data_IF_336514682395
#
_entry.id   IF_336514682395
#
_cell.length_a   1.000
_cell.length_b   1.000
_cell.length_c   1.000
_cell.angle_alpha   90.00
_cell.angle_beta   90.00
_cell.angle_gamma   90.00
#
_symmetry.space_group_name_H-M   'P 1'
#
loop_
_entity.id
_entity.type
_entity.pdbx_description
1 polymer ?
#
# COMPACT_ATOMS: atom_id res chain seq x y z
N UNK A 1 29.08 4.40 8.44
CA UNK A 1 28.90 3.13 9.14
C UNK A 1 28.98 1.85 8.46
N UNK A 2 28.22 1.66 6.90
CA UNK A 2 28.44 0.36 6.25
C UNK A 2 29.70 0.50 5.79
N UNK A 3 30.58 1.27 5.40
CA UNK A 3 32.54 1.18 4.96
C UNK A 3 33.23 0.55 6.29
N UNK A 4 33.15 1.09 7.86
CA UNK A 4 33.20 0.67 8.86
C UNK A 4 33.38 -1.16 9.15
N UNK A 5 31.89 -1.46 9.31
CA UNK A 5 31.73 -2.99 8.93
C UNK A 5 32.52 -4.11 7.69
N UNK A 6 32.54 -3.10 6.69
CA UNK A 6 33.00 -3.88 4.97
C UNK A 6 34.79 -4.21 5.53
N UNK A 7 35.21 -3.10 6.02
CA UNK A 7 37.01 -3.50 6.82
C UNK A 7 37.16 -4.33 7.67
N UNK A 8 36.35 -4.55 8.63
CA UNK A 8 36.92 -5.23 9.62
C UNK A 8 36.43 -7.08 9.55
N UNK A 9 35.74 -7.35 8.64
CA UNK A 9 35.08 -9.08 8.69
C UNK A 9 35.64 -9.95 7.54
N UNK A 10 36.58 -9.49 6.71
CA UNK A 10 36.94 -10.24 5.36
C UNK A 10 35.57 -10.73 4.60
N UNK A 11 34.54 -11.20 4.88
CA UNK A 11 33.53 -11.43 4.04
C UNK A 11 32.82 -10.68 3.48
N UNK A 12 32.72 -10.73 2.27
CA UNK A 12 31.72 -10.03 1.31
C UNK A 12 30.46 -10.02 1.04
N UNK A 13 30.12 -10.55 2.16
CA UNK A 13 28.71 -11.05 2.18
C UNK A 13 27.76 -10.27 3.14
N UNK A 14 27.87 -9.39 3.38
CA UNK A 14 26.77 -8.28 4.56
C UNK A 14 26.55 -6.90 3.47
N UNK A 15 25.89 -6.86 2.77
CA UNK A 15 25.35 -5.91 2.13
C UNK A 15 23.50 -6.29 2.02
N UNK A 16 22.84 -6.95 2.44
CA UNK A 16 21.66 -7.20 3.07
C UNK A 16 20.83 -6.72 4.33
N UNK A 17 20.37 -5.43 4.37
CA UNK A 17 20.23 -5.00 5.30
C UNK A 17 18.93 -5.64 6.25
N UNK A 18 18.04 -6.57 5.08
CA UNK A 18 16.87 -7.27 5.22
C UNK A 18 17.69 -8.10 6.49
N UNK A 19 18.54 -8.81 6.58
CA UNK A 19 19.00 -10.58 7.40
C UNK A 19 19.60 -10.01 8.22
N UNK A 20 19.57 -8.85 9.15
CA UNK A 20 20.11 -8.17 10.55
C UNK A 20 20.07 -9.16 11.63
N UNK A 21 18.59 -8.98 11.65
CA UNK A 21 17.78 -9.52 12.41
C UNK A 21 17.48 -10.68 12.55
N UNK A 22 16.88 -11.70 11.06
CA UNK A 22 17.38 -12.89 11.22
C UNK A 22 18.95 -13.56 11.70
N UNK A 23 19.61 -13.14 11.28
CA UNK A 23 21.44 -13.67 11.77
C UNK A 23 21.43 -13.42 13.12
N UNK A 24 20.87 -12.01 13.79
CA UNK A 24 21.28 -12.12 14.98
C UNK A 24 20.67 -12.84 15.87
N UNK A 25 19.35 -13.38 15.78
CA UNK A 25 18.74 -14.56 16.10
C UNK A 25 19.33 -15.68 16.02
N UNK A 26 19.79 -15.73 14.49
CA UNK A 26 20.32 -17.48 14.99
C UNK A 26 22.09 -17.60 15.80
N UNK A 27 22.50 -16.33 15.05
CA UNK A 27 24.01 -16.69 15.89
C UNK A 27 23.98 -16.35 17.75
N UNK A 28 23.24 -15.19 18.08
CA UNK A 28 23.28 -15.08 19.37
C UNK A 28 22.22 -15.29 20.50
N UNK A 29 21.57 -16.18 20.33
CA UNK A 29 20.14 -16.64 20.55
C UNK A 29 20.74 -18.12 21.05
N UNK A 30 20.03 -18.85 22.61
CA UNK A 30 20.10 -20.21 23.05
C UNK A 30 19.13 -21.09 21.81
N UNK A 31 19.73 -22.49 22.14
CA UNK A 31 18.99 -23.52 20.99
C UNK A 31 17.56 -23.62 21.57
N UNK A 32 16.60 -23.40 21.06
CA UNK A 32 14.83 -23.47 21.90
C UNK A 32 14.24 -21.78 21.38
N UNK A 33 14.85 -21.14 22.06
CA UNK A 33 14.40 -20.13 21.64
C UNK A 33 14.62 -19.47 20.21
N UNK A 34 15.63 -19.74 19.63
CA UNK A 34 15.14 -19.55 18.23
C UNK A 34 14.40 -19.93 17.61
N UNK A 35 14.03 -21.21 17.79
CA UNK A 35 12.60 -21.96 17.32
C UNK A 35 11.23 -21.42 17.63
N UNK A 36 11.10 -20.74 18.71
CA UNK A 36 10.04 -19.99 18.83
C UNK A 36 10.57 -19.01 18.64
N UNK A 37 11.23 -18.43 18.06
CA UNK A 37 11.18 -17.17 17.32
C UNK A 37 10.79 -16.92 15.94
N UNK A 38 11.40 -17.75 15.60
CA UNK A 38 10.86 -17.99 14.02
C UNK A 38 9.58 -18.88 13.71
N UNK A 39 9.46 -19.26 14.62
CA UNK A 39 8.02 -19.38 14.69
C UNK A 39 6.76 -18.24 14.68
N UNK A 40 6.94 -17.59 16.14
CA UNK A 40 6.55 -16.12 16.31
C UNK A 40 6.51 -15.24 14.69
N UNK A 41 7.44 -15.49 14.03
CA UNK A 41 7.57 -14.42 12.71
C UNK A 41 6.69 -15.00 11.98
N UNK A 42 6.72 -16.50 11.42
CA UNK A 42 5.80 -17.16 10.99
C UNK A 42 4.53 -16.81 11.32
N UNK A 43 3.96 -16.54 12.33
CA UNK A 43 2.59 -16.84 12.58
C UNK A 43 1.96 -15.45 12.75
N UNK A 44 3.32 -14.10 12.97
CA UNK A 44 2.97 -12.88 12.57
C UNK A 44 2.78 -12.42 11.11
N UNK A 45 3.55 -12.78 10.46
CA UNK A 45 3.38 -12.74 9.03
C UNK A 45 2.33 -13.53 8.18
N UNK A 46 1.95 -14.70 8.55
CA UNK A 46 0.89 -15.56 7.95
C UNK A 46 -0.52 -14.38 8.29
N UNK A 47 -0.36 -13.95 9.91
CA UNK A 47 -1.47 -13.47 10.14
C UNK A 47 -1.84 -11.94 9.12
N UNK A 48 -0.84 -11.34 8.76
CA UNK A 48 -1.08 -10.15 8.22
C UNK A 48 -1.21 -10.39 6.93
N UNK A 49 -0.49 -11.17 6.22
CA UNK A 49 -0.76 -12.11 4.86
C UNK A 49 -2.55 -12.46 4.59
N UNK A 50 -2.59 -13.12 5.67
CA UNK A 50 -3.99 -13.55 5.29
C UNK A 50 -5.08 -12.36 5.42
N UNK A 51 -4.87 -11.11 6.23
CA UNK A 51 -5.61 -10.31 6.36
C UNK A 51 -5.68 -9.19 5.25
N UNK A 52 -4.31 -9.10 4.44
CA UNK A 52 -4.34 -8.55 3.27
C UNK A 52 -4.50 -9.31 1.86
N UNK A 53 -4.46 -10.56 2.10
CA UNK A 53 -5.08 -11.13 1.16
C UNK A 53 -6.70 -11.28 0.85
N UNK A 54 -7.12 -11.31 2.33
CA UNK A 54 -8.28 -11.55 2.36
C UNK A 54 -9.21 -10.13 1.72
N UNK A 55 -8.52 -8.71 2.01
CA UNK A 55 -8.96 -7.76 2.15
C UNK A 55 -9.04 -7.70 0.37
N UNK A 56 -8.28 -7.66 -0.26
CA UNK A 56 -7.52 -7.60 -1.67
C UNK A 56 -8.97 -8.47 -2.11
N UNK A 57 -9.27 -9.67 -1.83
CA UNK A 57 -9.86 -10.80 -2.53
C UNK A 57 -11.61 -9.78 -2.19
N UNK A 58 -11.90 -9.20 -1.14
CA UNK A 58 -13.19 -8.88 -0.95
C UNK A 58 -13.41 -7.33 -1.67
N UNK A 59 -13.05 -6.62 -1.50
CA UNK A 59 -12.68 -5.52 -2.43
C UNK A 59 -12.55 -5.98 -4.01
N UNK A 60 -11.92 -7.06 -4.50
CA UNK A 60 -12.00 -7.71 -6.13
C UNK A 60 -13.85 -7.88 -6.44
N UNK A 61 -14.15 -8.83 -5.18
CA UNK A 61 -15.12 -9.55 -5.19
C UNK A 61 -16.89 -8.37 -5.07
N UNK A 62 -16.87 -7.33 -4.20
CA UNK A 62 -17.56 -6.52 -4.10
C UNK A 62 -17.14 -5.79 -4.75
N UNK A 63 -16.61 -4.98 -4.77
CA UNK A 63 -16.38 -3.87 -5.47
C UNK A 63 -16.44 -3.98 -7.00
N UNK A 64 -15.97 -4.77 -7.42
CA UNK A 64 -15.80 -4.99 -8.98
C UNK A 64 -16.58 -6.46 -9.84
N UNK A 65 -16.87 -7.19 -8.66
CA UNK A 65 -17.79 -8.40 -9.45
C UNK A 65 -19.14 -8.51 -9.14
N UNK A 66 -19.24 -8.50 -7.90
CA UNK A 66 -20.91 -7.72 -7.35
C UNK A 66 -21.39 -6.36 -8.19
N UNK A 67 -20.86 -5.36 -8.11
CA UNK A 67 -21.02 -4.42 -8.53
C UNK A 67 -21.49 -4.33 -10.34
N UNK A 68 -20.49 -4.92 -10.99
CA UNK A 68 -20.42 -4.73 -11.89
C UNK A 68 -20.80 -6.03 -12.86
N UNK A 69 -19.96 -7.25 -12.92
CA UNK A 69 -20.67 -8.67 -13.41
C UNK A 69 -21.73 -9.09 -12.96
N UNK A 70 -21.98 -9.25 -11.65
CA UNK A 70 -23.26 -10.15 -10.85
C UNK A 70 -23.90 -9.37 -10.02
N UNK A 71 -25.12 -8.57 -10.38
CA UNK A 71 -25.26 -7.78 -9.19
C UNK A 71 -26.51 -8.31 -8.24
N UNK A 72 -26.89 -9.64 -8.34
CA UNK A 72 -28.11 -10.51 -8.12
C UNK A 72 -27.79 -11.98 -7.69
N UNK A 73 -25.93 -12.09 -7.61
CA UNK A 73 -25.90 -13.35 -7.20
C UNK A 73 -25.95 -13.88 -5.97
N UNK A 74 -25.93 -15.30 -5.70
CA UNK A 74 -26.11 -15.41 -4.48
C UNK A 74 -25.12 -15.63 -3.91
N UNK A 75 -24.74 -15.39 -2.58
CA UNK A 75 -24.15 -15.62 -1.21
C UNK A 75 -22.98 -16.63 -1.30
N UNK A 76 -23.27 -17.67 -2.13
CA UNK A 76 -21.96 -19.59 -2.42
C UNK A 76 -21.29 -18.88 -3.81
N UNK A 77 -22.01 -18.13 -4.20
CA UNK A 77 -21.25 -17.57 -5.43
C UNK A 77 -20.06 -16.80 -5.26
N UNK A 78 -20.63 -15.49 -4.83
CA UNK A 78 -19.64 -15.00 -3.90
C UNK A 78 -18.42 -14.87 -3.37
N UNK A 79 -19.10 -16.25 -2.67
CA UNK A 79 -17.71 -17.04 -1.80
C UNK A 79 -16.74 -18.00 -2.31
N UNK A 80 -17.24 -18.16 -3.67
CA UNK A 80 -16.41 -19.05 -4.54
C UNK A 80 -15.53 -17.80 -5.38
N UNK A 81 -16.33 -17.40 -5.66
CA UNK A 81 -15.39 -16.19 -6.80
C UNK A 81 -14.77 -15.15 -5.50
N UNK A 82 -14.59 -15.40 -4.22
CA UNK A 82 -13.98 -14.83 -3.51
C UNK A 82 -12.33 -15.80 -3.23
N UNK A 83 -12.35 -16.95 -3.01
CA UNK A 83 -11.42 -17.72 -3.17
C UNK A 83 -10.72 -17.70 -4.29
N UNK A 84 -11.40 -17.78 -5.55
CA UNK A 84 -10.77 -17.96 -6.95
C UNK A 84 -9.47 -16.84 -6.51
N UNK A 85 -10.47 -15.04 -6.01
CA UNK A 85 -9.75 -14.33 -5.99
C UNK A 85 -8.46 -14.07 -4.90
N UNK A 86 -8.69 -14.68 -3.88
CA UNK A 86 -7.28 -15.08 -2.90
C UNK A 86 -6.49 -15.63 -3.29
N UNK A 87 -7.14 -16.75 -4.22
CA UNK A 87 -5.74 -17.64 -4.94
C UNK A 87 -5.27 -16.51 -5.62
N UNK A 88 -5.59 -16.19 -7.01
CA UNK A 88 -5.32 -15.32 -7.46
C UNK A 88 -4.14 -14.29 -7.04
N UNK A 89 -4.47 -13.56 -6.15
CA UNK A 89 -3.84 -12.36 -5.17
C UNK A 89 -2.65 -13.28 -4.56
N UNK A 90 -3.03 -14.37 -4.01
CA UNK A 90 -1.59 -15.33 -3.39
C UNK A 90 -0.72 -15.43 -4.69
N UNK A 91 -1.05 -15.87 -5.92
CA UNK A 91 0.00 -15.87 -6.71
C UNK A 91 0.53 -14.64 -7.24
N UNK A 92 -0.07 -13.60 -7.20
CA UNK A 92 0.76 -12.36 -7.86
C UNK A 92 1.72 -11.63 -6.86
N UNK A 93 1.02 -11.98 -5.64
CA UNK A 93 1.71 -11.59 -4.12
C UNK A 93 3.46 -12.78 -4.16
N UNK A 94 2.91 -13.85 -4.54
CA UNK A 94 4.25 -15.09 -4.82
C UNK A 94 5.35 -14.38 -6.12
N UNK A 95 4.54 -13.55 -6.89
CA UNK A 95 5.48 -13.24 -8.41
C UNK A 95 6.32 -12.02 -7.80
N UNK A 96 5.23 -11.06 -7.46
CA UNK A 96 6.06 -9.82 -7.15
C UNK A 96 7.32 -10.15 -5.77
N UNK A 97 6.64 -11.25 -4.77
CA UNK A 97 7.86 -11.11 -3.72
C UNK A 97 9.19 -11.91 -4.25
N UNK A 98 9.43 -12.55 -5.62
CA UNK A 98 10.60 -13.00 -6.27
C UNK A 98 11.56 -12.03 -6.89
N UNK A 99 10.45 -10.89 -7.28
CA UNK A 99 11.15 -9.36 -7.92
C UNK A 99 11.80 -8.75 -6.76
N UNK A 100 11.14 -8.52 -5.97
CA UNK A 100 11.12 -7.66 -4.48
C UNK A 100 12.39 -7.92 -4.00
N UNK A 101 13.06 -8.85 -3.92
CA UNK A 101 14.43 -9.42 -2.94
C UNK A 101 15.54 -8.82 -3.81
N UNK A 102 15.80 -8.39 -5.19
CA UNK A 102 16.72 -7.30 -6.12
C UNK A 102 16.59 -5.97 -5.73
N UNK A 103 15.55 -5.88 -5.23
CA UNK A 103 15.25 -3.88 -4.97
C UNK A 103 15.71 -3.02 -3.77
N UNK A 104 16.69 -3.67 -3.03
CA UNK A 104 17.53 -3.30 -1.98
C UNK A 104 17.09 -3.91 -0.15
N UNK A 105 16.75 -2.95 0.15
CA UNK A 105 16.09 -2.70 1.63
C UNK A 105 14.82 -2.75 1.35
N UNK A 106 13.56 -3.84 1.93
CA UNK A 106 12.61 -4.07 1.50
C UNK A 106 11.46 -2.92 2.68
N UNK A 107 11.68 -2.16 3.76
CA UNK A 107 11.40 -1.14 3.98
C UNK A 107 11.49 0.12 3.23
N UNK A 108 12.71 -0.15 2.76
CA UNK A 108 12.67 1.76 1.59
C UNK A 108 11.66 1.12 0.05
N UNK A 109 11.66 -0.45 -0.26
CA UNK A 109 10.24 -0.39 -1.24
C UNK A 109 9.44 -0.33 -0.93
N UNK A 110 8.81 -1.03 0.37
CA UNK A 110 7.52 -0.87 0.31
C UNK A 110 6.49 0.67 0.92
N UNK A 111 7.89 1.87 1.32
CA UNK A 111 7.94 3.08 1.73
C UNK A 111 7.66 4.21 0.32
N UNK A 112 8.39 3.49 -0.28
CA UNK A 112 8.59 3.90 -2.21
C UNK A 112 7.13 3.68 -2.78
N UNK A 113 6.73 2.85 -3.07
CA UNK A 113 5.85 1.84 -3.47
C UNK A 113 4.22 3.13 -2.86
N UNK A 114 4.60 2.47 -1.65
CA UNK A 114 3.55 2.83 -0.95
C UNK A 114 3.09 4.94 -0.93
N UNK A 115 4.04 5.37 -1.17
CA UNK A 115 4.07 7.13 -1.12
C UNK A 115 3.63 7.51 -2.27
N UNK A 116 3.26 6.86 -3.44
CA UNK A 116 2.62 6.99 -4.74
C UNK A 116 1.53 7.10 -4.49
N UNK A 117 0.64 6.76 -3.37
CA UNK A 117 -0.56 6.40 -2.95
C UNK A 117 -1.31 6.91 -2.00
N UNK A 118 -0.40 7.03 -0.62
CA UNK A 118 -0.80 6.99 0.82
C UNK A 118 -1.28 8.98 0.90
N UNK A 119 -0.09 9.59 0.41
CA UNK A 119 -0.55 10.99 0.36
C UNK A 119 -1.32 11.31 0.13
N UNK A 120 -2.16 11.09 -1.36
CA UNK A 120 -2.86 11.56 -2.04
C UNK A 120 -4.45 11.06 -1.55
N UNK A 121 -4.50 9.01 -0.81
CA UNK A 121 -5.38 8.75 -0.09
C UNK A 121 -5.79 9.35 1.32
N UNK A 122 -4.78 9.78 1.77
CA UNK A 122 -4.89 10.55 2.94
C UNK A 122 -5.70 12.15 2.88
N UNK A 123 -5.03 12.84 1.44
CA UNK A 123 -5.99 14.13 1.30
C UNK A 123 -7.32 13.80 1.02
N UNK A 124 -7.71 12.84 0.54
CA UNK A 124 -9.14 12.23 0.25
C UNK A 124 -9.88 12.36 1.63
N UNK A 125 -9.31 11.81 2.81
CA UNK A 125 -9.92 11.83 3.52
C UNK A 125 -9.63 12.99 4.41
N UNK A 126 -8.94 14.02 4.33
CA UNK A 126 -8.21 15.16 4.76
C UNK A 126 -9.39 16.14 4.42
N UNK A 127 -9.99 16.09 2.86
CA UNK A 127 -11.00 16.58 2.01
C UNK A 127 -12.64 16.07 2.54
N UNK A 128 -12.52 15.16 2.88
CA UNK A 128 -14.11 14.55 3.54
C UNK A 128 -14.49 14.88 4.78
N UNK A 129 -13.42 15.16 5.55
CA UNK A 129 -13.10 15.45 7.40
C UNK A 129 -13.38 16.66 7.22
N UNK A 130 -12.44 17.44 7.07
CA UNK A 130 -12.40 18.70 6.91
C UNK A 130 -13.07 19.97 5.97
N UNK A 131 -13.44 19.55 5.24
CA UNK A 131 -13.82 20.30 4.10
C UNK A 131 -15.57 20.16 3.74
N UNK A 132 -16.21 21.33 4.67
CA UNK A 132 -17.60 20.75 4.44
C UNK A 132 -18.36 20.78 3.35
N UNK A 133 -17.79 21.36 2.10
CA UNK A 133 -18.29 21.64 0.86
C UNK A 133 -17.63 20.51 0.09
N UNK A 134 -16.84 19.45 0.23
CA UNK A 134 -15.99 18.71 -0.61
C UNK A 134 -17.76 17.59 -1.01
N UNK A 135 -17.25 17.56 -2.64
CA UNK A 135 -18.08 16.57 -3.29
C UNK A 135 -17.56 15.59 -4.14
N UNK A 136 -18.00 14.18 -4.02
CA UNK A 136 -17.81 13.13 -4.58
C UNK A 136 -17.07 13.51 -6.10
N UNK A 137 -17.28 14.16 -6.57
CA UNK A 137 -16.53 14.27 -8.20
C UNK A 137 -15.13 14.80 -7.97
N UNK A 138 -15.16 16.31 -6.69
CA UNK A 138 -13.94 16.86 -5.91
C UNK A 138 -13.10 15.79 -5.63
N UNK A 139 -13.41 15.20 -4.85
CA UNK A 139 -12.62 13.63 -4.22
C UNK A 139 -11.99 13.31 -5.19
N UNK A 140 -13.02 12.46 -5.99
CA UNK A 140 -12.22 11.71 -7.00
C UNK A 140 -11.02 12.02 -8.15
N UNK A 141 -11.61 13.54 -8.50
CA UNK A 141 -10.62 13.87 -9.05
C UNK A 141 -9.48 14.68 -8.65
N UNK A 142 -9.75 15.10 -7.50
CA UNK A 142 -8.23 15.44 -6.65
C UNK A 142 -7.47 14.22 -6.27
N UNK A 143 -7.99 13.21 -5.79
CA UNK A 143 -7.14 11.73 -6.10
C UNK A 143 -6.35 11.35 -7.17
N UNK A 144 -7.06 11.63 -8.56
CA UNK A 144 -5.96 11.38 -9.78
C UNK A 144 -5.01 12.26 -9.64
N UNK A 145 -5.25 14.16 -9.65
CA UNK A 145 -4.42 14.80 -9.38
C UNK A 145 -3.29 15.31 -8.34
N UNK A 146 -3.53 14.53 -7.31
CA UNK A 146 -2.84 14.23 -6.53
C UNK A 146 -1.72 12.87 -6.58
N UNK A 147 -2.02 11.75 -7.47
CA UNK A 147 -1.27 10.57 -7.70
C UNK A 147 -0.48 11.36 -9.09
N UNK A 148 -1.11 11.84 -10.05
CA UNK A 148 -0.43 12.69 -10.75
C UNK A 148 0.70 13.56 -10.52
N UNK A 149 0.35 14.11 -9.74
CA UNK A 149 1.56 15.44 -9.24
C UNK A 149 2.51 14.34 -8.82
N UNK A 150 2.11 13.56 -7.84
CA UNK A 150 3.71 12.49 -6.80
C UNK A 150 4.55 11.27 -8.03
N UNK A 151 4.13 11.02 -9.47
CA UNK A 151 3.84 10.73 -10.41
C UNK A 151 4.78 11.96 -11.37
N UNK A 152 4.61 12.59 -11.51
CA UNK A 152 5.37 14.35 -12.15
C UNK A 152 6.64 14.37 -11.53
N UNK A 153 6.40 14.50 -10.12
CA UNK A 153 7.50 14.83 -8.95
C UNK A 153 8.60 13.42 -9.18
N UNK A 154 8.55 12.31 -9.05
CA UNK A 154 9.02 11.17 -9.12
C UNK A 154 10.24 10.75 -10.06
N UNK A 155 9.53 11.58 -11.27
CA UNK A 155 10.52 11.62 -12.71
C UNK A 155 11.35 13.17 -13.00
N UNK A 156 10.39 14.08 -12.30
CA UNK A 156 11.43 15.35 -12.73
C UNK A 156 11.92 16.15 -11.38
N UNK A 157 11.48 15.38 -10.18
CA UNK A 157 12.74 15.65 -8.90
C UNK A 157 13.49 14.82 -8.69
N UNK A 158 14.69 15.26 -7.76
CA UNK A 158 15.07 14.45 -6.59
C UNK A 158 14.99 14.50 -5.53
N UNK A 159 13.65 14.46 -5.11
CA UNK A 159 12.58 14.60 -4.00
C UNK A 159 12.96 13.47 -3.05
N UNK A 160 13.23 13.68 -1.64
CA UNK A 160 12.82 12.07 -1.26
C UNK A 160 11.65 10.97 -1.24
N UNK A 161 11.71 9.84 -1.22
CA UNK A 161 10.28 9.50 -1.61
C UNK A 161 9.07 10.07 -0.53
N UNK A 162 9.65 9.97 0.89
CA UNK A 162 8.84 10.28 1.55
C UNK A 162 7.88 11.60 1.55
N UNK A 163 8.43 12.61 0.83
CA UNK A 163 7.91 13.64 0.59
C UNK A 163 6.94 13.91 -0.41
N UNK A 164 6.92 12.71 -1.19
CA UNK A 164 5.36 12.65 -1.91
C UNK A 164 4.53 12.26 -1.40
N UNK A 165 4.09 11.86 -0.13
CA UNK A 165 3.30 12.15 0.91
C UNK A 165 2.16 13.39 0.49
N UNK A 166 3.81 14.32 1.26
CA UNK A 166 3.28 15.73 1.85
C UNK A 166 2.41 16.12 0.39
N UNK A 167 3.72 15.99 -0.81
CA UNK A 167 2.74 16.82 -2.33
C UNK A 167 1.38 16.02 -2.59
N UNK A 168 1.17 14.48 -2.60
CA UNK A 168 0.44 14.19 -3.04
C UNK A 168 -1.14 14.34 -2.00
N UNK A 169 -0.99 15.02 -0.83
CA UNK A 169 -1.89 15.14 0.44
C UNK A 169 -1.99 16.58 -0.08
N UNK A 170 -1.28 17.54 -0.09
CA UNK A 170 -1.40 18.92 -0.77
C UNK A 170 -2.43 19.14 -2.01
N UNK A 171 -1.89 18.14 -2.73
CA UNK A 171 -2.08 18.42 -4.14
C UNK A 171 -3.85 17.91 -4.54
N UNK A 172 -4.27 16.88 -3.49
CA UNK A 172 -5.47 16.14 -3.52
C UNK A 172 -6.28 17.17 -2.80
N UNK A 173 -5.98 17.23 -1.38
CA UNK A 173 -6.80 18.78 -1.09
C UNK A 173 -7.76 20.03 -1.92
N UNK A 174 -6.03 20.31 -2.23
CA UNK A 174 -6.37 21.48 -3.30
C UNK A 174 -7.06 21.47 -4.47
N UNK A 175 -6.61 20.57 -5.08
CA UNK A 175 -7.16 20.13 -6.49
C UNK A 175 -9.14 20.08 -5.87
N UNK A 176 -9.28 18.95 -5.58
CA UNK A 176 -10.39 18.65 -4.67
C UNK A 176 -11.14 19.46 -4.23
N UNK A 177 -10.42 20.41 -3.43
CA UNK A 177 -11.00 21.75 -3.15
C UNK A 177 -12.11 22.90 -4.32
N UNK A 178 -10.53 23.09 -4.63
CA UNK A 178 -11.04 23.42 -6.15
C UNK A 178 -12.28 23.56 -7.14
N UNK A 179 -12.34 21.75 -7.27
CA UNK A 179 -13.09 21.04 -8.07
C UNK A 179 -14.87 20.79 -7.29
N UNK A 180 -14.64 20.32 -6.14
CA UNK A 180 -16.03 20.65 -5.46
C UNK A 180 -16.33 22.43 -5.17
N UNK A 181 -15.29 23.66 -5.19
CA UNK A 181 -16.51 24.88 -5.57
C UNK A 181 -17.01 25.01 -6.95
N UNK A 182 -16.58 24.72 -8.03
CA UNK A 182 -17.40 24.73 -9.19
C UNK A 182 -18.60 23.91 -9.37
N UNK A 183 -18.87 23.01 -8.79
CA UNK A 183 -19.58 21.62 -8.49
C UNK A 183 -21.18 22.68 -7.84
N UNK A 184 -21.28 23.29 -8.35
CA UNK A 184 -22.65 24.05 -7.76
C UNK A 184 -24.00 22.78 -7.15
N UNK A 185 -24.56 23.98 -6.24
CA UNK A 185 -25.35 23.11 -5.56
C UNK A 185 -26.82 22.25 -5.77
N UNK A 186 -26.95 22.87 -7.12
CA UNK A 186 -28.21 22.81 -7.75
C UNK A 186 -28.40 20.56 -8.17
N UNK A 187 -27.02 20.09 -8.34
CA UNK A 187 -27.19 18.42 -8.00
C UNK A 187 -27.94 18.11 -6.78
N UNK A 188 -28.05 18.88 -5.80
CA UNK A 188 -28.45 18.25 -4.45
C UNK A 188 -30.31 18.19 -4.44
N UNK A 189 -30.33 18.86 -4.97
CA UNK A 189 -32.42 18.99 -4.97
C UNK A 189 -32.93 17.81 -5.66
N UNK A 190 -32.27 17.16 -6.61
CA UNK A 190 -32.30 16.05 -7.57
C UNK A 190 -32.23 14.55 -7.19
N UNK A 191 -31.59 14.57 -5.95
CA UNK A 191 -31.01 13.54 -5.67
C UNK A 191 -32.06 13.30 -3.67
N UNK A 192 -32.61 13.88 -3.38
CA UNK A 192 -33.32 13.91 -2.07
C UNK A 192 -34.36 13.70 -2.62
#
# INVERSE_FOLDING_TARGET
ATEYIKSSSGNKSFNDVNYVFPTFVVENMPMGVIGLIIAAIFAAAMSSISAELNALATATTIDFYRRHFKKDGTDKEYVLFGRIATFFWGIFACIVAIYATNLGSLIEVVNKFGSFFYGSLLGVFVLAFVVKRAQARGAFFGLLFGIASVWIASFYTDIEFLWFNVIGCLVTVLAGYLISLTVSEENNAIAA
#
